data_IF_781836900769
#
_entry.id   IF_781836900769
#
_cell.length_a   1.000
_cell.length_b   1.000
_cell.length_c   1.000
_cell.angle_alpha   90.00
_cell.angle_beta   90.00
_cell.angle_gamma   90.00
#
_symmetry.space_group_name_H-M   'P 1'
#
loop_
_entity.id
_entity.type
_entity.pdbx_description
1 polymer ?
#
# COMPACT_ATOMS: atom_id res chain seq x y z
N UNK A 1 -49.24 13.82 -8.98
CA UNK A 1 -48.01 14.07 -9.67
C UNK A 1 -46.90 13.04 -8.03
N UNK A 2 -45.66 12.70 -9.16
CA UNK A 2 -45.06 12.03 -8.42
C UNK A 2 -44.04 12.75 -7.09
N UNK A 3 -43.02 12.75 -6.61
CA UNK A 3 -42.05 13.39 -6.03
C UNK A 3 -41.25 12.47 -4.77
N UNK A 4 -40.67 11.77 -5.37
CA UNK A 4 -39.22 11.12 -5.05
C UNK A 4 -39.14 10.93 -3.23
N UNK A 5 -38.98 9.75 -3.24
CA UNK A 5 -38.04 9.38 -1.85
C UNK A 5 -36.89 9.75 -1.76
N UNK A 6 -36.51 10.21 -0.84
CA UNK A 6 -34.69 10.92 -0.71
C UNK A 6 -34.42 9.83 0.41
N UNK A 7 -33.36 9.03 0.42
CA UNK A 7 -33.11 8.14 1.14
C UNK A 7 -31.50 8.82 0.97
N UNK A 8 -31.30 9.96 2.43
CA UNK A 8 -30.06 9.62 2.47
C UNK A 8 -29.15 8.82 3.12
N UNK A 9 -28.59 8.23 1.68
CA UNK A 9 -27.58 7.42 2.26
C UNK A 9 -26.25 8.28 2.50
N UNK A 10 -25.88 8.64 3.68
CA UNK A 10 -24.80 9.09 4.49
C UNK A 10 -23.35 8.76 3.99
N UNK A 11 -22.43 8.95 3.61
CA UNK A 11 -21.38 8.67 2.78
C UNK A 11 -20.50 8.10 4.06
N UNK A 12 -19.84 7.07 3.85
CA UNK A 12 -18.73 6.92 4.83
C UNK A 12 -18.01 7.87 4.92
N UNK A 13 -17.83 8.57 5.82
CA UNK A 13 -16.30 9.26 6.16
C UNK A 13 -15.69 8.36 6.68
N UNK A 14 -14.43 7.38 5.93
CA UNK A 14 -13.50 7.21 6.39
C UNK A 14 -12.41 8.12 7.48
N UNK A 15 -12.23 7.76 8.46
CA UNK A 15 -11.37 8.73 9.14
C UNK A 15 -9.82 8.09 9.53
N UNK A 16 -9.18 8.23 8.46
CA UNK A 16 -7.60 7.68 8.81
C UNK A 16 -7.12 8.71 10.10
N UNK A 17 -6.74 8.04 11.13
CA UNK A 17 -5.62 8.59 11.78
C UNK A 17 -4.00 8.22 11.50
N UNK A 18 -3.49 8.74 11.68
CA UNK A 18 -1.71 8.94 11.06
C UNK A 18 -1.09 9.57 12.78
N UNK A 19 -0.39 8.52 13.59
CA UNK A 19 0.13 8.83 14.63
C UNK A 19 1.75 8.44 14.35
N UNK A 20 2.61 9.10 13.56
CA UNK A 20 3.78 8.80 13.37
C UNK A 20 5.01 9.54 13.95
N UNK A 21 6.13 8.92 14.82
CA UNK A 21 7.06 8.94 15.47
C UNK A 21 8.02 8.54 14.69
N UNK A 22 9.32 9.60 14.37
CA UNK A 22 10.41 9.07 13.47
C UNK A 22 10.73 7.87 13.48
N UNK A 23 10.67 6.85 14.24
CA UNK A 23 11.32 5.42 14.29
C UNK A 23 10.19 4.32 13.98
N UNK A 24 8.77 4.45 14.00
CA UNK A 24 7.93 3.54 13.66
C UNK A 24 7.03 3.97 12.40
N UNK A 25 7.55 2.44 11.90
CA UNK A 25 6.56 1.89 10.76
C UNK A 25 4.80 2.41 10.86
N UNK A 26 4.23 2.38 9.83
CA UNK A 26 2.72 2.92 10.08
C UNK A 26 2.16 1.89 8.98
N UNK A 27 0.79 1.45 9.61
CA UNK A 27 -0.16 0.45 8.89
C UNK A 27 -1.42 1.36 8.31
N UNK A 28 -1.59 2.29 7.32
CA UNK A 28 -2.52 2.81 6.59
C UNK A 28 -3.63 1.30 6.49
N UNK A 29 -4.74 1.57 7.78
CA UNK A 29 -5.78 0.43 7.70
C UNK A 29 -7.30 1.22 6.97
N UNK A 30 -8.07 0.85 5.95
CA UNK A 30 -9.10 0.93 5.11
C UNK A 30 -10.08 -0.35 4.91
N UNK A 31 -11.56 0.06 4.60
CA UNK A 31 -12.00 -1.07 4.46
C UNK A 31 -12.19 -0.97 3.04
N UNK A 32 -12.06 -0.07 2.31
CA UNK A 32 -12.32 0.31 0.91
C UNK A 32 -11.17 1.31 0.19
N UNK A 33 -10.80 1.08 -1.16
CA UNK A 33 -10.09 2.22 -1.49
C UNK A 33 -10.15 2.24 -2.98
N UNK A 34 -10.60 3.04 -3.56
CA UNK A 34 -10.80 3.41 -5.07
C UNK A 34 -10.04 4.93 -5.59
N UNK A 35 -10.09 4.86 -6.84
CA UNK A 35 -9.71 5.70 -7.77
C UNK A 35 -7.99 5.24 -8.29
N UNK A 36 -7.55 6.81 -8.67
CA UNK A 36 -5.66 6.50 -8.44
C UNK A 36 -5.05 7.51 -7.43
N UNK A 37 -3.40 6.98 -7.58
CA UNK A 37 -3.00 7.39 -6.01
C UNK A 37 -1.51 7.18 -5.98
N UNK A 38 -0.78 7.80 -5.12
CA UNK A 38 0.24 7.14 -4.43
C UNK A 38 0.77 7.06 -3.01
N UNK A 39 1.34 6.02 -2.88
CA UNK A 39 1.68 5.39 -1.49
C UNK A 39 2.94 6.33 -1.53
N UNK A 40 3.29 6.57 -0.28
CA UNK A 40 5.12 6.91 -0.17
C UNK A 40 5.31 6.24 1.00
N UNK A 41 5.79 4.73 0.68
CA UNK A 41 6.29 3.86 1.78
C UNK A 41 8.22 3.53 2.23
N UNK A 42 8.15 4.14 3.59
CA UNK A 42 9.61 3.62 4.41
C UNK A 42 9.51 1.77 4.30
N UNK A 43 10.85 1.62 3.91
CA UNK A 43 10.98 -0.20 4.45
C UNK A 43 12.61 0.02 5.02
N UNK A 44 12.55 -1.00 6.22
CA UNK A 44 13.94 -1.43 6.63
C UNK A 44 13.78 -3.21 6.12
N UNK A 45 13.74 -3.35 5.56
CA UNK A 45 14.02 -4.86 4.65
C UNK A 45 15.22 -5.61 5.19
N UNK A 46 16.48 -4.79 5.76
CA UNK A 46 17.14 -5.85 6.64
C UNK A 46 16.64 -6.13 8.35
N UNK A 47 15.94 -5.53 8.59
CA UNK A 47 15.24 -6.02 9.78
C UNK A 47 13.29 -6.24 9.87
N UNK A 48 13.15 -6.20 8.54
CA UNK A 48 11.82 -7.05 8.08
C UNK A 48 10.64 -5.78 8.58
N UNK A 49 11.02 -4.58 8.55
CA UNK A 49 9.80 -3.60 9.10
C UNK A 49 9.58 -2.73 7.42
N UNK A 50 8.39 -2.48 7.52
CA UNK A 50 7.41 -1.32 6.43
C UNK A 50 6.61 -0.35 7.11
N UNK A 51 6.40 0.97 6.07
CA UNK A 51 4.92 1.33 6.06
C UNK A 51 4.30 0.37 5.25
N UNK A 52 2.76 -0.19 5.85
CA UNK A 52 2.14 -1.13 5.07
C UNK A 52 0.37 -0.30 5.08
N UNK A 53 -0.36 -0.93 3.71
CA UNK A 53 -1.46 -0.49 3.47
C UNK A 53 -1.91 -1.94 3.28
N UNK A 54 -3.83 -1.59 4.22
CA UNK A 54 -4.07 -2.78 4.39
C UNK A 54 -5.48 -2.52 4.16
N UNK A 55 -5.96 -2.71 2.90
CA UNK A 55 -7.65 -2.53 2.27
C UNK A 55 -8.48 -3.97 3.37
N UNK A 56 -9.07 -3.99 4.09
CA UNK A 56 -10.02 -4.96 4.40
C UNK A 56 -10.94 -5.24 3.71
N UNK A 57 -11.39 -4.85 2.42
CA UNK A 57 -12.39 -5.44 1.80
C UNK A 57 -12.27 -4.73 0.06
N UNK A 58 -12.79 -4.26 -0.56
CA UNK A 58 -12.33 -4.01 -1.84
C UNK A 58 -11.40 -3.04 -2.34
N UNK A 59 -10.13 -2.96 -3.22
CA UNK A 59 -9.73 -2.06 -3.56
C UNK A 59 -9.69 -1.89 -5.58
N UNK A 60 -10.19 -0.89 -5.86
CA UNK A 60 -10.34 -0.47 -7.39
C UNK A 60 -9.88 0.48 -7.51
N UNK A 61 -8.58 -0.09 -9.02
CA UNK A 61 -7.85 1.60 -9.87
C UNK A 61 -6.61 1.58 -9.17
N UNK A 62 -5.50 2.41 -10.21
CA UNK A 62 -4.05 2.02 -10.43
C UNK A 62 -3.75 3.10 -9.29
N UNK A 63 -2.45 2.39 -8.43
CA UNK A 63 -1.94 2.96 -7.84
C UNK A 63 -0.31 2.78 -7.84
N UNK A 64 0.61 4.14 -7.45
CA UNK A 64 1.88 3.68 -7.25
C UNK A 64 2.32 3.69 -6.08
N UNK A 65 3.16 3.04 -5.57
CA UNK A 65 4.18 2.46 -4.22
C UNK A 65 5.48 3.07 -4.79
N UNK A 66 5.54 4.01 -3.70
CA UNK A 66 7.09 4.83 -4.22
C UNK A 66 7.96 4.20 -2.83
N UNK A 67 9.03 3.59 -2.72
CA UNK A 67 9.99 3.17 -1.79
C UNK A 67 10.90 3.72 -1.32
N UNK A 68 11.54 3.94 -0.05
CA UNK A 68 12.51 4.34 0.49
C UNK A 68 13.06 3.36 1.50
N UNK A 69 14.13 2.94 1.52
CA UNK A 69 14.74 1.79 2.39
C UNK A 69 15.66 2.64 2.91
N UNK A 70 16.37 1.81 4.37
CA UNK A 70 17.19 2.50 5.28
C UNK A 70 19.00 2.61 4.49
N UNK A 71 18.40 1.45 3.11
CA UNK A 71 19.63 0.86 2.56
C UNK A 71 20.49 0.07 3.29
N UNK A 72 20.32 -0.51 4.71
CA UNK A 72 20.76 -1.65 5.18
C UNK A 72 20.32 -2.83 4.06
N UNK A 73 22.06 -3.59 3.70
CA UNK A 73 21.32 -5.10 2.87
C UNK A 73 20.49 -5.96 3.50
N UNK A 74 19.59 -6.27 3.19
CA UNK A 74 18.98 -7.42 3.76
C UNK A 74 19.88 -8.82 2.65
N UNK A 75 19.14 -10.09 3.78
CA UNK A 75 19.53 -11.50 3.25
C UNK A 75 19.23 -11.66 2.08
N UNK A 76 19.88 -12.64 1.57
CA UNK A 76 19.52 -13.19 0.05
C UNK A 76 18.21 -13.69 -0.08
N UNK A 77 17.18 -13.52 -0.06
CA UNK A 77 15.53 -13.72 -0.40
C UNK A 77 14.58 -13.35 0.12
N UNK A 78 15.24 -12.09 1.23
CA UNK A 78 14.46 -11.40 2.05
C UNK A 78 13.12 -10.85 1.35
N UNK A 79 11.90 -11.01 1.47
CA UNK A 79 10.56 -10.07 0.90
C UNK A 79 9.86 -9.36 2.00
N UNK A 80 9.16 -8.18 1.60
CA UNK A 80 8.24 -7.76 2.44
C UNK A 80 6.66 -7.08 1.93
N UNK A 81 6.29 -7.55 2.35
CA UNK A 81 4.00 -7.40 1.99
C UNK A 81 4.67 -5.94 2.28
N UNK A 82 3.92 -5.07 1.28
CA UNK A 82 3.59 -3.59 1.25
C UNK A 82 1.71 -3.28 2.05
N UNK A 83 1.09 -4.09 0.41
CA UNK A 83 0.11 -3.86 0.47
C UNK A 83 -0.52 -5.19 0.89
N UNK A 84 -1.55 -5.13 1.39
CA UNK A 84 -2.48 -6.47 1.52
C UNK A 84 -4.31 -5.93 0.82
N UNK A 85 -4.97 -6.33 0.26
CA UNK A 85 -5.98 -5.84 -0.14
C UNK A 85 -7.33 -7.34 0.25
N UNK A 86 -8.47 -7.07 1.07
CA UNK A 86 -9.39 -7.93 1.16
C UNK A 86 -10.13 -8.40 -0.51
N UNK A 87 -9.91 -8.03 -1.43
CA UNK A 87 -10.39 -8.38 -2.48
C UNK A 87 -10.26 -6.81 -3.85
N UNK A 88 -10.93 -7.32 -5.27
CA UNK A 88 -10.89 -6.21 -6.00
C UNK A 88 -10.03 -6.76 -7.03
N UNK A 89 -9.99 -5.54 -7.80
CA UNK A 89 -8.94 -5.71 -9.48
C UNK A 89 -7.75 -4.40 -9.55
N UNK A 90 -7.71 -3.50 -7.79
CA UNK A 90 -6.30 -2.64 -8.14
C UNK A 90 -5.25 -3.12 -8.46
N UNK A 91 -4.68 -2.33 -9.12
CA UNK A 91 -3.45 -2.43 -9.86
C UNK A 91 -2.64 -1.66 -9.19
N UNK A 92 -1.39 -2.32 -8.05
CA UNK A 92 -0.13 -1.51 -7.93
C UNK A 92 1.24 -1.94 -8.37
N UNK A 93 1.70 -0.85 -8.47
CA UNK A 93 3.44 -0.60 -9.41
C UNK A 93 3.79 -0.36 -8.66
N UNK A 94 5.70 -0.59 -9.11
CA UNK A 94 6.42 0.45 -8.29
C UNK A 94 6.49 1.82 -9.26
N UNK A 95 6.51 2.53 -8.07
CA UNK A 95 6.77 4.31 -9.04
C UNK A 95 7.97 4.43 -8.79
N UNK A 96 9.23 3.99 -8.54
CA UNK A 96 10.25 4.53 -8.21
C UNK A 96 11.30 3.95 -9.86
N UNK A 97 12.32 5.40 -10.12
CA UNK A 97 12.24 5.46 -11.51
C UNK A 97 13.05 3.69 -11.85
N UNK A 98 12.25 3.53 -13.25
CA UNK A 98 12.76 2.30 -13.90
C UNK A 98 11.87 1.11 -13.15
N UNK A 99 10.53 1.38 -12.21
CA UNK A 99 10.45 0.36 -11.63
C UNK A 99 11.02 -0.57 -11.03
N UNK A 100 12.07 -0.19 -10.60
CA UNK A 100 12.76 -0.51 -9.12
C UNK A 100 13.13 -0.05 -8.60
N UNK A 101 13.76 -0.83 -6.96
CA UNK A 101 14.59 0.45 -5.92
C UNK A 101 15.35 -0.33 -5.31
N UNK A 102 16.76 0.38 -5.08
CA UNK A 102 17.78 0.03 -4.88
C UNK A 102 18.08 -0.77 -2.86
N UNK A 103 18.62 -1.38 -2.58
CA UNK A 103 18.11 -1.92 -0.94
C UNK A 103 19.04 -2.54 -0.94
N UNK A 104 20.00 -1.85 -0.01
CA UNK A 104 21.53 -2.06 0.10
C UNK A 104 22.34 -2.64 -1.07
N UNK A 105 22.64 -3.82 -1.37
CA UNK A 105 23.49 -5.02 -2.03
C UNK A 105 22.18 -5.25 -3.25
N UNK A 106 21.01 -4.82 -3.07
CA UNK A 106 20.24 -6.05 -4.25
C UNK A 106 19.28 -4.58 -4.95
N UNK A 107 18.62 -5.29 -5.82
CA UNK A 107 17.45 -4.38 -6.52
C UNK A 107 16.54 -5.39 -6.42
N UNK A 108 15.19 -4.60 -5.93
CA UNK A 108 14.16 -5.16 -5.78
C UNK A 108 12.79 -4.37 -6.74
N UNK A 109 11.86 -5.39 -7.19
CA UNK A 109 10.50 -4.86 -7.82
C UNK A 109 9.61 -4.93 -7.13
N UNK A 110 8.16 -4.35 -7.35
CA UNK A 110 6.63 -5.00 -6.76
C UNK A 110 6.84 -6.15 -7.35
N UNK A 111 5.95 -7.17 -6.41
CA UNK A 111 6.13 -8.18 -7.26
C UNK A 111 4.17 -8.72 -6.75
N UNK A 112 3.09 -8.43 -7.46
CA UNK A 112 1.91 -8.95 -7.39
C UNK A 112 1.91 -10.12 -7.12
N UNK A 113 1.37 -10.85 -5.70
CA UNK A 113 1.59 -12.17 -5.49
C UNK A 113 0.27 -13.23 -5.94
N UNK A 114 -0.45 -12.43 -6.60
CA UNK A 114 -1.85 -13.32 -7.15
C UNK A 114 -2.70 -14.01 -6.01
N UNK A 115 -2.41 -13.05 -5.12
CA UNK A 115 -3.40 -13.44 -3.52
C UNK A 115 -3.68 -11.92 -2.97
N UNK A 116 -3.99 -11.14 -3.88
CA UNK A 116 -4.01 -10.21 -3.48
C UNK A 116 -3.30 -9.21 -1.96
N UNK A 117 -1.98 -9.72 -2.42
CA UNK A 117 -0.94 -9.10 -1.96
C UNK A 117 0.57 -8.40 -2.93
N UNK A 118 0.63 -7.84 -2.39
CA UNK A 118 2.18 -7.08 -3.24
C UNK A 118 3.30 -7.09 -2.26
N UNK A 119 4.26 -7.74 -2.42
CA UNK A 119 5.71 -7.58 -1.81
C UNK A 119 6.85 -6.88 -2.69
N UNK A 120 7.88 -6.34 -1.70
CA UNK A 120 9.33 -6.13 -2.74
C UNK A 120 9.69 -7.42 -2.37
#
# INVERSE_FOLDING_TARGET
>A
MSGANVIMMAEPVTRSSVTASAENFTTLTTNTLSGNGNFYMRTDMANHQSDQLNVTGQATGDFKIFVTDTGASPAAGDSLTLVTTGGGDAAFTLGNAGGVVDIGTYEYTLLDNGNHSWSL
#
